data_IF_410022564552
#
_entry.id   IF_410022564552
#
_cell.length_a   1.000
_cell.length_b   1.000
_cell.length_c   1.000
_cell.angle_alpha   90.00
_cell.angle_beta   90.00
_cell.angle_gamma   90.00
#
_symmetry.space_group_name_H-M   'P 1'
#
loop_
_entity.id
_entity.type
_entity.pdbx_description
1 polymer ?
#
# COMPACT_ATOMS: atom_id res chain seq x y z
N UNK A 1 -0.18 -11.83 12.43
CA UNK A 1 -0.78 -11.31 12.21
C UNK A 1 -0.71 -10.35 11.02
N UNK A 2 0.33 -10.65 10.30
CA UNK A 2 0.12 -10.06 8.55
C UNK A 2 -0.49 -10.05 8.34
N UNK A 3 -1.14 -8.74 7.51
CA UNK A 3 -2.20 -9.01 6.49
C UNK A 3 -2.76 -7.68 7.00
N UNK A 4 -3.27 -7.73 8.31
CA UNK A 4 -4.09 -6.75 9.30
C UNK A 4 -4.07 -5.41 8.37
N UNK A 5 -4.82 -4.61 8.55
CA UNK A 5 -4.92 -3.35 8.45
C UNK A 5 -6.20 -2.67 9.11
N UNK A 6 -6.01 -1.89 10.11
CA UNK A 6 -6.57 -0.81 10.68
C UNK A 6 -6.91 0.69 10.06
N UNK A 7 -7.80 1.35 10.26
CA UNK A 7 -8.17 2.68 9.74
C UNK A 7 -8.75 3.19 11.46
N UNK A 8 -8.18 4.00 11.47
CA UNK A 8 -8.39 5.61 13.15
C UNK A 8 -8.93 6.58 11.84
N UNK A 9 -10.13 7.02 12.95
CA UNK A 9 -10.35 8.68 12.62
C UNK A 9 -9.67 9.09 13.99
N UNK A 10 -8.88 10.12 13.86
CA UNK A 10 -7.72 10.85 14.85
C UNK A 10 -8.80 11.90 15.24
N UNK A 11 -8.89 11.80 16.48
CA UNK A 11 -9.63 13.31 17.23
C UNK A 11 -8.58 14.53 17.30
N UNK A 12 -9.53 15.76 17.35
CA UNK A 12 -9.28 16.82 17.13
C UNK A 12 -7.81 17.26 17.37
N UNK A 13 -7.80 16.61 19.00
CA UNK A 13 -6.60 17.32 19.48
C UNK A 13 -5.15 16.73 19.28
N UNK A 14 -5.17 15.73 18.21
CA UNK A 14 -4.23 14.57 17.64
C UNK A 14 -4.05 14.70 16.81
N UNK A 15 -5.05 15.85 15.63
CA UNK A 15 -4.85 15.85 14.28
C UNK A 15 -3.68 16.33 13.99
N UNK A 16 -2.53 15.97 13.10
CA UNK A 16 -1.66 17.15 12.39
C UNK A 16 -1.73 18.11 11.86
N UNK A 17 -1.43 18.98 12.74
CA UNK A 17 -1.46 20.63 12.11
C UNK A 17 -3.05 20.73 12.30
N UNK A 18 -3.58 20.30 13.38
CA UNK A 18 -5.11 20.92 13.18
C UNK A 18 -6.08 20.70 12.37
N UNK A 19 -5.66 19.85 11.01
CA UNK A 19 -6.30 19.85 9.83
C UNK A 19 -6.88 19.06 9.93
N UNK A 20 -8.19 18.98 9.45
CA UNK A 20 -9.56 17.83 8.92
C UNK A 20 -9.00 16.92 8.14
N UNK A 21 -8.17 17.19 7.02
CA UNK A 21 -7.48 16.42 6.01
C UNK A 21 -6.74 15.50 6.27
N UNK A 22 -6.36 15.75 7.36
CA UNK A 22 -5.42 15.01 8.22
C UNK A 22 -5.62 14.01 9.33
N UNK A 23 -6.96 14.06 9.57
CA UNK A 23 -7.39 13.06 10.68
C UNK A 23 -8.02 11.73 10.11
N UNK A 24 -7.26 10.91 9.14
CA UNK A 24 -6.96 9.33 9.47
C UNK A 24 -6.02 8.88 8.78
N UNK A 25 -5.87 7.94 10.07
CA UNK A 25 -4.48 7.38 9.71
C UNK A 25 -4.73 6.01 9.38
N UNK A 26 -3.75 5.48 8.74
CA UNK A 26 -4.05 3.60 8.72
C UNK A 26 -2.45 3.23 9.65
N UNK A 27 -2.37 1.74 9.89
CA UNK A 27 -1.97 1.17 10.58
C UNK A 27 -1.62 -0.80 9.75
N UNK A 28 -0.80 -0.85 9.34
CA UNK A 28 -0.94 -2.15 8.72
C UNK A 28 0.26 -3.02 8.68
N UNK A 29 0.49 -4.16 8.72
CA UNK A 29 1.37 -5.09 9.33
C UNK A 29 2.33 -6.07 7.87
N UNK A 30 3.39 -5.95 7.29
CA UNK A 30 4.00 -6.47 6.33
C UNK A 30 4.32 -7.43 6.85
N UNK A 31 4.89 -8.41 5.85
CA UNK A 31 5.55 -10.35 6.11
C UNK A 31 7.17 -9.67 6.22
N UNK A 32 7.48 -10.54 7.37
CA UNK A 32 8.85 -10.35 7.36
C UNK A 32 9.94 -11.33 5.73
N UNK A 33 11.08 -10.29 5.95
CA UNK A 33 11.96 -10.17 4.55
C UNK A 33 12.42 -11.96 4.23
N UNK A 34 12.69 -12.68 5.52
CA UNK A 34 13.13 -13.63 6.05
C UNK A 34 12.34 -15.05 5.60
N UNK A 35 10.86 -14.79 5.17
CA UNK A 35 9.70 -15.92 4.57
C UNK A 35 10.79 -15.94 3.22
N UNK A 36 10.25 -17.78 2.61
CA UNK A 36 10.77 -17.88 1.56
C UNK A 36 9.75 -17.01 0.41
N UNK A 37 10.70 -16.88 -0.83
CA UNK A 37 10.24 -16.33 -1.97
C UNK A 37 8.48 -16.15 -2.71
N UNK A 38 7.67 -17.85 -2.49
CA UNK A 38 6.68 -17.80 -2.76
C UNK A 38 5.74 -17.54 -1.43
N UNK A 39 5.54 -17.62 -0.22
CA UNK A 39 5.34 -17.09 0.88
C UNK A 39 5.20 -15.76 0.85
N UNK A 40 6.29 -15.02 0.94
CA UNK A 40 6.46 -13.60 0.99
C UNK A 40 5.78 -12.69 0.00
N UNK A 41 5.72 -13.12 -1.08
CA UNK A 41 4.78 -12.55 -2.42
C UNK A 41 3.17 -12.96 -2.24
N UNK A 42 3.06 -14.26 -1.76
CA UNK A 42 1.17 -14.35 -0.96
C UNK A 42 1.10 -13.18 0.03
N UNK A 43 2.65 -13.19 1.03
CA UNK A 43 1.50 -12.68 1.91
C UNK A 43 1.76 -11.09 1.80
N UNK A 44 2.57 -10.52 1.23
CA UNK A 44 2.77 -8.95 0.68
C UNK A 44 1.73 -9.00 -0.28
N UNK A 45 1.10 -9.59 -1.06
CA UNK A 45 -0.11 -9.45 -2.15
C UNK A 45 -1.20 -9.15 -1.28
N UNK A 46 -1.78 -9.91 -0.22
CA UNK A 46 -2.42 -10.34 0.68
C UNK A 46 -2.81 -8.90 1.57
N UNK A 47 -1.56 -8.28 1.50
CA UNK A 47 -1.38 -7.24 2.95
C UNK A 47 -1.61 -5.68 1.79
N UNK A 48 -1.29 -5.68 0.49
CA UNK A 48 -1.85 -4.60 -0.42
C UNK A 48 -3.17 -4.64 -0.11
N UNK A 49 -4.03 -5.78 -0.80
CA UNK A 49 -5.01 -5.93 -0.66
C UNK A 49 -5.96 -5.81 0.51
N UNK A 50 -5.27 -5.63 1.27
CA UNK A 50 -6.00 -5.55 2.72
C UNK A 50 -6.08 -3.69 3.26
N UNK A 51 -4.90 -3.06 2.82
CA UNK A 51 -4.83 -1.60 2.52
C UNK A 51 -5.41 -1.45 1.67
N UNK A 52 -5.75 -1.90 0.12
CA UNK A 52 -6.45 -0.92 -0.65
C UNK A 52 -7.90 -1.04 -0.61
N UNK A 53 -7.96 -1.96 0.19
CA UNK A 53 -9.34 -2.66 0.28
C UNK A 53 -10.37 -2.10 1.48
N UNK A 54 -9.40 -2.04 2.77
CA UNK A 54 -10.04 -1.32 3.77
C UNK A 54 -9.88 0.26 3.69
N UNK A 55 -9.49 1.07 2.94
CA UNK A 55 -9.60 2.17 2.44
C UNK A 55 -11.05 2.21 1.71
N UNK A 56 -10.98 1.35 0.43
CA UNK A 56 -12.40 1.81 -0.16
C UNK A 56 -13.68 1.36 0.63
N UNK A 57 -13.06 0.16 1.36
CA UNK A 57 -14.56 -0.48 2.20
C UNK A 57 -14.94 0.98 2.93
N UNK A 58 -13.50 1.59 3.70
CA UNK A 58 -14.26 2.72 4.24
C UNK A 58 -14.82 4.02 4.01
N UNK A 59 -14.31 4.51 2.75
CA UNK A 59 -15.08 5.00 2.35
C UNK A 59 -16.23 5.15 2.01
N UNK A 60 -17.17 3.97 1.51
CA UNK A 60 -18.95 3.86 2.00
C UNK A 60 -19.22 3.69 2.98
N UNK A 61 -18.62 3.98 4.26
CA UNK A 61 -18.96 4.30 5.52
C UNK A 61 -19.87 5.22 5.49
N UNK A 62 -20.35 5.75 6.08
CA UNK A 62 -21.48 6.91 7.06
C UNK A 62 -20.11 7.66 7.53
N UNK A 63 -18.83 7.37 8.37
CA UNK A 63 -17.97 8.06 8.71
C UNK A 63 -16.99 8.32 7.58
N UNK A 64 -17.00 7.16 6.31
CA UNK A 64 -16.06 7.73 5.54
C UNK A 64 -16.86 8.66 4.13
N UNK A 65 -17.93 8.76 4.36
CA UNK A 65 -18.56 9.53 3.76
C UNK A 65 -18.49 11.45 4.18
N UNK A 66 -18.09 11.11 5.41
CA UNK A 66 -17.98 13.00 5.94
C UNK A 66 -16.42 13.49 5.95
N UNK A 67 -15.16 12.00 5.83
CA UNK A 67 -14.42 12.05 5.73
C UNK A 67 -13.46 11.32 4.73
N UNK A 68 -13.56 11.60 3.53
CA UNK A 68 -13.36 10.78 2.80
C UNK A 68 -11.98 10.89 2.34
N UNK A 69 -11.10 9.24 2.07
CA UNK A 69 -9.98 9.23 2.19
C UNK A 69 -9.86 9.52 0.49
N UNK A 70 -9.02 10.58 0.12
CA UNK A 70 -8.76 10.85 -1.29
C UNK A 70 -7.04 10.67 -1.39
N UNK A 71 -6.46 9.97 -0.83
CA UNK A 71 -4.96 9.96 -1.08
C UNK A 71 -4.70 8.96 0.24
N UNK A 72 -3.74 7.58 -0.10
CA UNK A 72 -2.72 6.95 0.83
C UNK A 72 -1.61 7.46 0.15
N UNK A 73 -0.80 7.95 1.06
CA UNK A 73 0.51 8.01 1.54
C UNK A 73 1.61 6.77 2.13
N UNK A 74 2.09 6.15 1.28
CA UNK A 74 2.56 4.89 1.94
C UNK A 74 4.01 4.13 1.63
N UNK A 75 4.51 4.14 2.68
CA UNK A 75 6.44 3.52 2.69
C UNK A 75 6.11 2.44 1.72
N UNK A 76 7.66 2.32 1.55
CA UNK A 76 7.31 0.46 0.73
C UNK A 76 6.92 -0.24 1.85
N UNK A 77 6.35 -0.82 1.96
CA UNK A 77 5.85 -1.32 3.20
C UNK A 77 6.79 -3.26 3.46
N UNK A 78 6.99 -3.23 4.19
CA UNK A 78 8.18 -4.20 5.07
C UNK A 78 9.85 -3.91 4.68
N UNK A 79 9.75 -2.69 3.49
CA UNK A 79 11.15 -1.92 3.43
C UNK A 79 12.28 -1.57 4.24
N UNK A 80 11.51 -1.69 5.75
CA UNK A 80 12.35 -0.92 6.61
C UNK A 80 12.97 -2.19 7.48
N UNK A 81 13.09 -2.43 8.94
CA UNK A 81 13.49 -4.15 9.43
C UNK A 81 13.23 -4.69 9.27
N UNK A 82 11.98 -5.04 8.86
CA UNK A 82 11.25 -5.79 8.31
C UNK A 82 11.69 -7.04 6.85
N UNK A 83 12.72 -6.31 6.56
CA UNK A 83 13.18 -6.91 5.29
C UNK A 83 14.17 -7.49 5.54
N UNK A 84 14.73 -7.80 6.70
CA UNK A 84 16.02 -8.31 7.29
C UNK A 84 16.91 -8.86 5.74
N UNK A 85 17.39 -9.84 5.45
CA UNK A 85 18.40 -9.63 4.36
C UNK A 85 17.89 -9.61 2.64
N UNK A 86 16.32 -9.91 2.71
CA UNK A 86 15.64 -9.37 1.15
C UNK A 86 16.08 -8.14 0.59
N UNK A 87 16.03 -8.22 -0.57
CA UNK A 87 16.86 -7.25 -1.58
C UNK A 87 15.21 -6.12 -1.60
N UNK A 88 15.87 -5.00 -2.01
CA UNK A 88 14.57 -4.02 -1.88
C UNK A 88 13.59 -4.02 -3.45
N UNK A 89 14.52 -4.43 -4.02
CA UNK A 89 14.32 -4.61 -5.60
C UNK A 89 12.84 -5.54 -5.81
N UNK A 90 13.38 -7.16 -4.84
CA UNK A 90 12.20 -7.96 -4.86
C UNK A 90 10.81 -7.55 -4.14
N UNK A 91 11.34 -6.33 -2.67
CA UNK A 91 9.88 -5.84 -2.56
C UNK A 91 9.07 -4.89 -2.99
N UNK A 92 9.88 -4.26 -4.11
CA UNK A 92 9.42 -3.15 -4.69
C UNK A 92 8.19 -3.89 -6.07
N UNK A 93 9.15 -5.11 -6.61
CA UNK A 93 8.11 -6.16 -7.56
C UNK A 93 7.39 -6.47 -6.66
N UNK A 94 6.91 -7.30 -5.75
CA UNK A 94 6.11 -7.54 -4.91
C UNK A 94 5.21 -6.25 -4.48
N UNK A 95 5.41 -5.14 -4.57
CA UNK A 95 4.49 -4.22 -3.94
C UNK A 95 3.78 -3.49 -5.34
N UNK A 96 4.76 -3.72 -6.71
CA UNK A 96 3.85 -3.11 -7.86
C UNK A 96 2.74 -4.48 -8.07
N UNK A 97 2.77 -5.74 -8.06
CA UNK A 97 2.47 -6.97 -8.50
C UNK A 97 1.11 -6.76 -7.49
N UNK A 98 0.57 -6.88 -6.10
CA UNK A 98 0.15 -6.40 -5.03
C UNK A 98 -0.71 -5.26 -5.63
N UNK A 99 -0.02 -4.38 -5.82
CA UNK A 99 -1.02 -2.75 -6.49
C UNK A 99 -1.88 -2.87 -6.95
N UNK A 100 -1.02 -3.49 -8.51
CA UNK A 100 -1.74 -3.88 -9.53
C UNK A 100 -3.08 -4.55 -9.42
N UNK A 101 -3.12 -5.53 -8.51
CA UNK A 101 -4.36 -7.06 -8.32
C UNK A 101 -5.19 -6.38 -7.28
N UNK A 102 -4.71 -5.14 -6.43
CA UNK A 102 -5.84 -4.95 -5.66
C UNK A 102 -6.31 -4.10 -6.24
N UNK A 103 -6.19 -2.92 -7.17
CA UNK A 103 -6.51 -1.67 -7.96
C UNK A 103 -7.74 -3.04 -8.50
N UNK A 104 -7.02 -3.17 -9.23
CA UNK A 104 -8.01 -4.46 -10.22
C UNK A 104 -9.24 -4.90 -9.50
N UNK A 105 -9.08 -4.81 -8.30
CA UNK A 105 -9.95 -6.01 -7.45
C UNK A 105 -11.22 -5.01 -7.10
N UNK A 106 -10.24 -4.12 -6.17
CA UNK A 106 -11.18 -2.47 -5.65
C UNK A 106 -11.60 -1.32 -6.25
N UNK A 107 -11.35 -1.30 -7.43
CA UNK A 107 -11.54 0.01 -8.43
C UNK A 107 -11.59 1.51 -7.55
N UNK A 108 -10.33 1.70 -6.78
CA UNK A 108 -10.10 2.68 -5.48
C UNK A 108 -10.21 4.35 -6.30
N UNK A 109 -10.92 4.79 -6.03
CA UNK A 109 -10.74 6.67 -6.64
C UNK A 109 -9.74 6.93 -6.11
N UNK A 110 -8.69 6.95 -5.05
CA UNK A 110 -7.87 8.17 -4.35
C UNK A 110 -6.56 7.41 -5.08
N UNK A 111 -5.78 8.68 -5.02
CA UNK A 111 -4.40 8.83 -5.50
C UNK A 111 -3.78 7.27 -4.79
N UNK A 112 -2.25 7.13 -5.03
CA UNK A 112 -1.44 7.00 -4.08
C UNK A 112 0.19 7.61 -4.45
N UNK A 113 0.74 7.84 -3.07
CA UNK A 113 1.84 8.73 -3.09
C UNK A 113 2.82 7.77 -2.55
N UNK A 114 3.94 7.71 -3.14
CA UNK A 114 4.72 6.76 -2.17
C UNK A 114 5.59 7.79 -1.48
N UNK A 115 6.56 7.34 -0.28
CA UNK A 115 7.15 8.46 0.34
C UNK A 115 8.28 8.61 0.04
N UNK A 116 9.52 9.33 0.34
CA UNK A 116 10.58 9.28 -0.62
C UNK A 116 11.71 7.87 -0.26
N UNK A 117 12.29 7.12 -0.93
CA UNK A 117 12.75 6.23 -0.13
C UNK A 117 14.49 6.40 -1.65
N UNK A 118 15.45 6.60 -0.80
CA UNK A 118 16.63 6.88 -2.02
C UNK A 118 17.01 5.39 -2.40
N UNK A 119 16.43 4.26 -2.23
CA UNK A 119 16.75 3.35 -3.42
C UNK A 119 15.54 3.62 -4.50
N UNK A 120 15.15 4.24 -4.63
CA UNK A 120 13.65 4.22 -5.82
C UNK A 120 13.06 2.88 -5.99
N UNK A 121 12.63 1.45 -4.58
CA UNK A 121 12.51 0.57 -5.06
C UNK A 121 10.77 0.23 -5.44
N UNK A 122 10.30 1.21 -4.65
CA UNK A 122 8.96 1.10 -4.79
C UNK A 122 8.46 1.60 -6.60
N UNK A 123 9.48 2.84 -6.91
CA UNK A 123 9.23 3.67 -8.61
C UNK A 123 9.70 2.30 -8.95
N UNK A 124 10.97 1.78 -9.01
CA UNK A 124 11.25 0.74 -9.91
C UNK A 124 10.63 -0.35 -10.56
N UNK A 125 9.89 -1.33 -9.62
CA UNK A 125 9.07 -2.35 -9.25
C UNK A 125 8.04 -1.55 -10.05
N UNK A 126 6.88 -0.16 -9.83
CA UNK A 126 6.13 0.06 -10.89
C UNK A 126 6.34 0.44 -12.33
N UNK A 127 7.60 1.00 -12.60
CA UNK A 127 8.21 0.99 -13.98
C UNK A 127 8.52 -0.27 -14.58
N UNK A 128 8.99 -1.05 -13.73
CA UNK A 128 9.01 -2.69 -14.48
C UNK A 128 7.96 -3.27 -14.95
N UNK A 129 6.77 -3.06 -14.07
CA UNK A 129 5.11 -3.97 -14.71
C UNK A 129 4.56 -2.78 -15.47
N UNK A 130 4.66 -1.36 -15.36
CA UNK A 130 4.23 -0.60 -16.64
C UNK A 130 4.87 -1.10 -18.18
N UNK A 131 6.30 -1.08 -18.25
CA UNK A 131 7.20 -1.64 -19.07
C UNK A 131 6.55 -2.69 -19.80
N UNK A 132 6.01 -3.91 -18.85
CA UNK A 132 5.74 -5.22 -19.15
C UNK A 132 4.20 -5.21 -19.57
N UNK A 133 3.42 -4.34 -19.41
CA UNK A 133 2.07 -3.82 -19.21
C UNK A 133 1.94 -3.69 -21.15
N UNK A 134 2.72 -2.52 -21.16
CA UNK A 134 2.94 -1.85 -22.62
C UNK A 134 2.98 -2.69 -23.66
N UNK A 135 3.94 -3.88 -23.33
CA UNK A 135 4.64 -5.08 -23.84
C UNK A 135 3.66 -5.53 -24.27
N UNK A 136 2.64 -6.11 -23.34
CA UNK A 136 1.88 -6.65 -23.17
C UNK A 136 0.73 -6.30 -24.09
N UNK A 137 0.51 -5.21 -24.79
CA UNK A 137 -0.46 -4.73 -26.02
C UNK A 137 -0.21 -4.35 -27.31
N UNK A 138 0.91 -4.82 -27.60
CA UNK A 138 1.67 -4.96 -28.57
C UNK A 138 1.44 -6.58 -29.10
N UNK A 139 1.31 -7.24 -28.73
CA UNK A 139 0.96 -8.78 -28.95
C UNK A 139 -0.25 -9.29 -29.11
#
# INVERSE_FOLDING_TARGET
>A
NVGVTFIHILKPEVTPYGNLNNNVMMYTVAPSGAAPDTTYSLAYKTTIAGVIGAAAAYNDTPAGQQYPVQGLRLPLLGGGIFRRNRSLESIGRANAEGTSLAITRYGPNFELQYMYDPSNAALHGLQEAESTYLASMLD
#
